data_IF_775963794133
#
_entry.id   IF_775963794133
#
_cell.length_a   1.000
_cell.length_b   1.000
_cell.length_c   1.000
_cell.angle_alpha   90.00
_cell.angle_beta   90.00
_cell.angle_gamma   90.00
#
_symmetry.space_group_name_H-M   'P 1'
#
loop_
_entity.id
_entity.type
_entity.pdbx_description
1 polymer ?
#
# COMPACT_ATOMS: atom_id res chain seq x y z
N UNK A 1 15.14 9.15 -16.66
CA UNK A 1 14.80 9.36 -16.68
C UNK A 1 14.02 9.58 -15.26
N UNK A 2 13.65 10.14 -14.91
CA UNK A 2 13.00 10.47 -14.12
C UNK A 2 12.05 9.67 -13.17
N UNK A 3 11.64 9.20 -14.27
CA UNK A 3 10.08 8.61 -13.91
C UNK A 3 10.12 7.58 -13.27
N UNK A 4 11.43 7.31 -12.36
CA UNK A 4 11.12 6.21 -11.22
C UNK A 4 10.68 6.64 -10.23
N UNK A 5 10.46 8.09 -9.97
CA UNK A 5 10.28 8.66 -8.79
C UNK A 5 8.80 8.78 -9.07
N UNK A 6 8.45 8.72 -10.01
CA UNK A 6 6.96 8.73 -10.23
C UNK A 6 6.10 7.74 -9.44
N UNK A 7 6.51 6.71 -9.00
CA UNK A 7 6.32 5.66 -8.44
C UNK A 7 4.98 6.03 -7.52
N UNK A 8 3.43 5.88 -7.73
CA UNK A 8 2.89 6.11 -6.52
C UNK A 8 2.29 4.96 -5.73
N UNK A 9 2.70 4.99 -4.58
CA UNK A 9 2.20 3.91 -3.69
C UNK A 9 1.08 4.43 -2.98
N UNK A 10 -0.20 4.14 -2.31
CA UNK A 10 -1.31 4.10 -1.43
C UNK A 10 -0.98 3.01 -0.63
N UNK A 11 -1.13 3.07 0.39
CA UNK A 11 -1.39 2.11 1.99
C UNK A 11 -2.48 2.46 2.29
N UNK A 12 -3.79 1.64 2.24
CA UNK A 12 -4.76 1.22 2.86
C UNK A 12 -4.73 0.66 4.21
N UNK A 13 -4.86 1.35 5.17
CA UNK A 13 -4.55 0.95 6.47
C UNK A 13 -5.55 1.56 7.34
N UNK A 14 -5.89 0.84 8.84
CA UNK A 14 -6.21 1.14 10.09
C UNK A 14 -5.18 1.25 11.01
N UNK A 15 -5.47 1.85 12.18
CA UNK A 15 -4.29 2.21 13.16
C UNK A 15 -3.93 0.99 14.20
N UNK A 16 -4.94 0.01 13.86
CA UNK A 16 -4.20 -0.67 14.69
C UNK A 16 -4.16 -2.18 13.97
N UNK A 17 -3.62 -2.15 12.76
CA UNK A 17 -3.41 -3.22 12.11
C UNK A 17 -1.60 -3.41 12.07
N UNK A 18 -1.35 -4.31 12.66
CA UNK A 18 0.55 -4.45 12.99
C UNK A 18 1.23 -4.73 11.80
N UNK A 19 0.21 -5.45 10.34
CA UNK A 19 0.80 -5.49 9.21
C UNK A 19 0.72 -4.46 7.91
N UNK A 20 0.32 -3.08 8.56
CA UNK A 20 0.12 -2.29 8.19
C UNK A 20 1.24 -1.53 8.51
N UNK A 21 1.81 -1.73 9.42
CA UNK A 21 2.32 -1.03 10.31
C UNK A 21 3.93 -1.05 9.43
N UNK A 22 4.18 -2.69 9.57
CA UNK A 22 5.03 -3.40 8.82
C UNK A 22 5.47 -2.56 7.69
N UNK A 23 4.09 -3.04 6.27
CA UNK A 23 4.63 -2.87 4.98
C UNK A 23 4.99 -0.79 5.34
N UNK A 24 4.30 -0.35 5.87
CA UNK A 24 4.76 1.11 5.62
C UNK A 24 6.57 1.09 6.37
N UNK A 25 6.95 0.63 7.09
CA UNK A 25 7.86 0.47 7.69
C UNK A 25 9.39 0.01 6.63
N UNK A 26 8.72 -0.99 5.87
CA UNK A 26 9.36 -1.18 5.16
C UNK A 26 9.53 -0.47 3.49
N UNK A 27 8.06 -0.29 3.40
CA UNK A 27 8.45 0.98 2.08
C UNK A 27 9.47 2.05 2.38
N UNK A 28 9.34 2.85 4.02
CA UNK A 28 10.41 4.02 4.31
C UNK A 28 11.91 3.30 3.95
N UNK A 29 12.06 2.02 4.59
CA UNK A 29 13.52 1.35 4.49
C UNK A 29 14.25 1.22 3.02
N UNK A 30 13.02 1.52 2.19
CA UNK A 30 13.39 1.11 0.98
C UNK A 30 13.38 2.62 -0.23
N UNK A 31 12.69 3.35 1.03
CA UNK A 31 12.93 5.46 0.77
C UNK A 31 11.83 5.59 -0.34
N UNK A 32 10.81 4.57 -0.39
CA UNK A 32 9.71 4.85 -1.16
C UNK A 32 8.66 5.60 -0.44
N UNK A 33 8.22 6.44 -1.39
CA UNK A 33 6.94 8.01 -0.45
C UNK A 33 5.91 7.49 -1.12
N UNK A 34 5.07 6.84 0.04
CA UNK A 34 3.87 6.43 0.00
C UNK A 34 2.67 7.13 0.46
N UNK A 35 1.23 7.48 0.27
CA UNK A 35 0.23 8.41 0.76
C UNK A 35 -0.50 6.91 1.41
N UNK A 36 -0.90 7.50 3.10
CA UNK A 36 -1.61 6.85 4.10
C UNK A 36 -2.63 7.09 3.90
N UNK A 37 -3.48 6.23 3.80
CA UNK A 37 -5.06 6.16 3.99
C UNK A 37 -5.78 5.24 4.91
N UNK A 38 -6.27 6.27 5.85
CA UNK A 38 -6.51 5.38 7.01
C UNK A 38 -8.21 5.05 7.04
N UNK A 39 -8.55 3.81 6.43
CA UNK A 39 -9.57 3.18 5.79
C UNK A 39 -11.17 3.23 7.23
N UNK A 40 -10.40 3.32 8.40
CA UNK A 40 -11.01 3.42 9.66
C UNK A 40 -12.03 4.38 9.86
N UNK A 41 -11.25 5.73 9.03
CA UNK A 41 -11.84 6.97 9.36
C UNK A 41 -12.49 7.65 8.02
N UNK A 42 -12.37 7.01 6.81
CA UNK A 42 -12.82 7.08 5.63
C UNK A 42 -13.83 6.15 5.01
N UNK A 43 -15.23 6.12 4.74
CA UNK A 43 -15.78 5.08 4.16
C UNK A 43 -15.62 5.11 2.90
N UNK A 44 -15.57 6.19 2.52
CA UNK A 44 -15.01 6.16 0.66
C UNK A 44 -13.95 5.71 0.59
N UNK A 45 -12.90 5.61 1.13
CA UNK A 45 -12.05 4.88 0.76
C UNK A 45 -11.81 3.54 1.15
N UNK A 46 -12.84 3.08 2.12
CA UNK A 46 -12.81 1.74 2.39
C UNK A 46 -13.41 1.22 1.50
N UNK A 47 -14.49 1.49 1.10
CA UNK A 47 -15.33 1.39 -0.02
C UNK A 47 -14.41 1.12 -1.71
N UNK A 48 -13.59 2.01 -1.83
CA UNK A 48 -12.41 2.30 -2.65
C UNK A 48 -11.59 0.84 -2.60
N UNK A 49 -10.96 0.90 -1.40
CA UNK A 49 -9.73 -0.35 -1.21
C UNK A 49 -10.31 -1.82 -1.78
N UNK A 50 -12.10 -1.99 -1.21
CA UNK A 50 -12.86 -3.59 -1.69
C UNK A 50 -12.70 -3.27 -3.15
N UNK A 51 -13.35 -2.22 -3.64
CA UNK A 51 -13.53 -2.51 -5.07
C UNK A 51 -12.30 -2.35 -5.84
N UNK A 52 -10.89 -2.12 -5.08
CA UNK A 52 -10.07 -2.70 -5.66
C UNK A 52 -8.90 -3.98 -5.60
N UNK A 53 -9.23 -4.49 -4.48
CA UNK A 53 -8.41 -5.64 -3.70
C UNK A 53 -9.78 -6.48 -3.75
N UNK A 54 -10.96 -6.24 -3.73
CA UNK A 54 -12.16 -7.88 -3.95
C UNK A 54 -12.46 -8.13 -2.29
N UNK A 55 -11.34 -7.36 -1.18
CA UNK A 55 -11.53 -7.88 -0.22
C UNK A 55 -11.71 -6.15 1.03
N UNK A 56 -11.91 -6.56 2.45
CA UNK A 56 -11.92 -5.83 3.19
C UNK A 56 -10.43 -6.15 4.34
N UNK A 57 -9.73 -6.79 4.17
CA UNK A 57 -9.15 -6.46 5.11
C UNK A 57 -7.67 -5.39 4.78
N UNK A 58 -7.22 -5.54 5.54
CA UNK A 58 -5.60 -4.13 5.71
C UNK A 58 -4.67 -5.17 6.15
N UNK A 59 -3.58 -4.72 5.37
CA UNK A 59 -3.22 -3.82 4.17
C UNK A 59 -3.55 -4.17 2.92
N UNK A 60 -4.05 -3.01 2.64
CA UNK A 60 -4.32 -3.26 1.00
C UNK A 60 -3.14 -2.13 -0.10
N UNK A 61 -2.11 -2.42 -0.34
CA UNK A 61 -1.39 -1.16 -1.51
C UNK A 61 -1.17 -0.91 -2.67
N UNK A 62 -1.17 -0.22 -2.93
CA UNK A 62 -2.19 0.16 -4.68
C UNK A 62 -0.35 1.08 -5.12
N UNK A 63 0.04 0.10 -5.71
CA UNK A 63 1.69 0.66 -6.01
C UNK A 63 1.26 0.79 -8.00
N UNK A 64 1.04 1.81 -8.25
CA UNK A 64 0.73 2.29 -10.05
C UNK A 64 -0.04 1.25 -10.24
N UNK A 65 -1.54 1.06 -9.64
CA UNK A 65 -2.05 0.16 -9.76
C UNK A 65 -2.04 -1.40 -9.91
N UNK A 66 -0.84 -1.77 -9.16
CA UNK A 66 -1.35 -3.32 -8.85
C UNK A 66 -1.63 -2.67 -7.89
N UNK A 67 -2.30 -3.97 -7.08
CA UNK A 67 -2.87 -4.36 -6.05
C UNK A 67 -2.64 -5.69 -5.63
N UNK A 68 -1.58 -4.91 -4.27
CA UNK A 68 -1.18 -6.19 -3.68
C UNK A 68 -2.14 -6.51 -1.84
N UNK A 69 -2.54 -7.16 -1.31
CA UNK A 69 -2.91 -7.74 -0.27
C UNK A 69 -2.43 -8.21 0.89
N UNK A 70 -2.65 -7.68 1.40
CA UNK A 70 -1.48 -7.93 2.66
C UNK A 70 -0.16 -7.29 2.45
N UNK A 71 0.83 -8.11 3.59
CA UNK A 71 2.22 -7.09 3.42
C UNK A 71 2.83 -8.53 3.17
N UNK A 72 2.95 -8.07 1.69
CA UNK A 72 3.49 -9.50 0.63
C UNK A 72 4.92 -8.97 0.30
N UNK A 73 6.50 -8.72 1.42
CA UNK A 73 7.25 -8.15 0.62
C UNK A 73 7.92 -8.44 -0.84
N UNK A 74 7.69 -9.55 -1.41
CA UNK A 74 8.15 -9.86 -2.26
C UNK A 74 7.28 -9.44 -3.27
N UNK A 75 5.91 -9.04 -3.56
CA UNK A 75 5.04 -8.89 -4.20
C UNK A 75 5.36 -7.00 -3.98
N UNK A 76 5.74 -6.54 -3.02
CA UNK A 76 5.91 -5.45 -2.82
C UNK A 76 6.81 -4.70 -3.68
N UNK A 77 8.21 -5.56 -3.36
CA UNK A 77 9.31 -4.99 -4.10
C UNK A 77 9.23 -5.54 -5.43
N UNK A 78 8.72 -6.76 -6.18
CA UNK A 78 8.72 -6.89 -7.79
C UNK A 78 7.61 -5.60 -8.06
N UNK A 79 6.74 -5.07 -7.66
CA UNK A 79 5.54 -3.69 -8.10
C UNK A 79 6.62 -2.80 -7.78
N UNK A 80 7.88 -2.83 -7.52
CA UNK A 80 8.52 -1.16 -6.96
C UNK A 80 9.59 -1.76 -7.54
N UNK A 81 9.88 -2.32 -8.12
CA UNK A 81 10.69 -3.09 -9.38
C UNK A 81 12.34 -2.76 -8.34
N UNK A 82 12.28 -2.95 -6.63
CA UNK A 82 13.31 -3.07 -6.04
C UNK A 82 13.71 -4.65 -6.12
N UNK A 83 15.27 -4.53 -5.47
CA UNK A 83 15.68 -5.59 -5.71
C UNK A 83 15.62 -5.93 -3.82
#
# INVERSE_FOLDING_TARGET
MPEAKKTKVIVYSTPSCPYCHSAKEFLKENKVEYEEVDVSKDQSKAQEMIEKSGQMGVPVLDINGTIIVGFDREAIRKALKIK
#
